data_IF_980124500581
#
_entry.id   IF_980124500581
#
_cell.length_a   1.000
_cell.length_b   1.000
_cell.length_c   1.000
_cell.angle_alpha   90.00
_cell.angle_beta   90.00
_cell.angle_gamma   90.00
#
_symmetry.space_group_name_H-M   'P 1'
#
loop_
_entity.id
_entity.type
_entity.pdbx_description
1 polymer ?
#
# COMPACT_ATOMS: atom_id res chain seq x y z
N UNK A 1 -17.60 3.70 -2.82
CA UNK A 1 -16.17 2.69 -3.02
C UNK A 1 -14.45 2.95 -2.49
N UNK A 2 -14.02 1.95 -1.27
CA UNK A 2 -12.87 2.64 -0.85
C UNK A 2 -11.74 1.28 -2.34
N UNK A 3 -10.50 1.90 -2.07
CA UNK A 3 -9.48 0.92 -2.82
C UNK A 3 -9.23 -0.33 -2.34
N UNK A 4 -9.48 -0.54 -1.16
CA UNK A 4 -9.93 -1.48 -0.72
C UNK A 4 -10.44 -2.74 -1.24
N UNK A 5 -12.08 -2.37 -1.34
CA UNK A 5 -13.07 -2.79 -2.24
C UNK A 5 -12.29 -3.48 -3.50
N UNK A 6 -11.98 -2.79 -4.74
CA UNK A 6 -11.78 -3.23 -5.82
C UNK A 6 -10.27 -4.00 -5.82
N UNK A 7 -9.34 -3.93 -4.82
CA UNK A 7 -8.33 -5.10 -4.59
C UNK A 7 -9.08 -6.36 -4.19
N UNK A 8 -10.19 -6.27 -3.55
CA UNK A 8 -10.58 -7.74 -3.37
C UNK A 8 -11.97 -8.02 -3.76
N UNK A 9 -11.83 -7.34 -4.68
CA UNK A 9 -13.12 -7.84 -6.29
C UNK A 9 -14.32 -7.69 -5.79
N UNK A 10 -14.23 -7.05 -4.62
CA UNK A 10 -16.22 -6.44 -4.17
C UNK A 10 -16.56 -5.36 -4.89
N UNK A 11 -15.72 -4.66 -5.46
CA UNK A 11 -15.66 -3.28 -6.23
C UNK A 11 -15.23 -3.06 -7.58
N UNK A 12 -16.05 -2.60 -8.69
CA UNK A 12 -15.56 -2.92 -10.18
C UNK A 12 -14.94 -1.44 -10.00
N UNK A 13 -13.17 -2.07 -10.77
CA UNK A 13 -12.31 -0.73 -10.64
C UNK A 13 -12.60 0.01 -12.34
N UNK A 14 -11.64 0.37 -13.19
CA UNK A 14 -12.01 1.36 -13.75
C UNK A 14 -12.00 0.29 -15.37
N UNK A 15 -13.05 0.27 -16.28
CA UNK A 15 -13.84 -0.80 -16.90
C UNK A 15 -13.15 -0.37 -18.45
N UNK A 16 -13.12 1.31 -19.05
CA UNK A 16 -13.04 0.84 -20.33
C UNK A 16 -11.64 1.77 -20.57
N UNK A 17 -10.95 2.23 -21.96
CA UNK A 17 -10.02 3.54 -22.26
C UNK A 17 -10.66 4.80 -22.22
N UNK A 18 -11.74 4.77 -21.96
CA UNK A 18 -12.73 6.07 -22.43
C UNK A 18 -12.68 7.00 -20.82
N UNK A 19 -12.71 5.73 -19.79
CA UNK A 19 -12.51 6.22 -18.22
C UNK A 19 -11.34 6.95 -17.65
N UNK A 20 -11.98 7.88 -16.81
CA UNK A 20 -11.06 8.54 -16.09
C UNK A 20 -10.91 8.48 -14.87
N UNK A 21 -10.52 7.84 -13.71
CA UNK A 21 -10.59 7.50 -12.71
C UNK A 21 -9.42 8.58 -11.61
N UNK A 22 -9.76 8.86 -10.23
CA UNK A 22 -9.57 9.62 -9.29
C UNK A 22 -9.29 9.25 -8.14
N UNK A 23 -7.59 8.71 -7.63
CA UNK A 23 -7.74 8.22 -6.37
C UNK A 23 -7.39 9.29 -5.56
N UNK A 24 -8.52 9.05 -4.46
CA UNK A 24 -8.63 10.56 -3.55
C UNK A 24 -8.20 9.83 -1.93
N UNK A 25 -6.90 10.01 -1.72
CA UNK A 25 -6.10 9.44 -0.34
C UNK A 25 -5.90 10.17 0.64
N UNK A 26 -6.98 9.77 2.12
CA UNK A 26 -6.39 10.66 2.98
C UNK A 26 -5.26 10.16 3.99
N UNK A 27 -4.34 9.03 3.55
CA UNK A 27 -3.75 8.35 4.02
C UNK A 27 -3.99 7.42 5.46
N UNK A 28 -3.62 6.56 5.57
CA UNK A 28 -4.02 5.62 6.83
C UNK A 28 -2.81 4.78 7.53
N UNK A 29 -2.80 5.13 8.74
CA UNK A 29 -1.67 4.42 9.63
C UNK A 29 -1.22 2.91 9.15
N UNK A 30 -1.97 2.37 8.93
CA UNK A 30 -2.22 0.72 8.48
C UNK A 30 -1.02 0.96 7.55
N UNK A 31 -1.11 1.31 6.51
CA UNK A 31 -0.36 1.60 5.40
C UNK A 31 1.71 1.92 5.37
N UNK A 32 1.45 2.69 6.45
CA UNK A 32 2.49 3.09 7.24
C UNK A 32 2.93 2.40 8.20
N UNK A 33 2.47 1.64 8.68
CA UNK A 33 2.94 0.42 9.21
C UNK A 33 3.06 -1.07 8.52
N UNK A 34 2.03 -1.00 7.64
CA UNK A 34 2.63 -2.74 6.32
C UNK A 34 3.99 -2.38 5.80
N UNK A 35 4.40 -0.94 5.75
CA UNK A 35 5.82 -1.03 4.99
C UNK A 35 6.76 -0.86 5.87
N UNK A 36 6.58 -0.69 6.86
CA UNK A 36 7.78 -0.64 7.78
C UNK A 36 7.83 -2.24 8.47
N UNK A 37 7.10 -3.38 8.76
CA UNK A 37 6.69 -4.32 8.72
C UNK A 37 7.45 -5.18 8.26
N UNK A 38 6.97 -4.79 6.26
CA UNK A 38 8.07 -5.53 5.28
C UNK A 38 9.26 -5.04 4.81
N UNK A 39 9.74 -3.75 6.02
CA UNK A 39 11.09 -3.40 5.67
C UNK A 39 11.70 -4.64 6.75
N UNK A 40 11.15 -3.81 7.78
CA UNK A 40 11.55 -5.13 9.36
C UNK A 40 11.97 -6.47 9.00
N UNK A 41 11.11 -7.69 7.56
CA UNK A 41 11.10 -8.56 7.47
C UNK A 41 12.28 -8.81 6.13
N UNK A 42 12.54 -8.08 5.98
CA UNK A 42 13.86 -8.12 4.78
C UNK A 42 15.07 -7.54 5.11
N UNK A 43 14.89 -6.90 6.48
CA UNK A 43 16.34 -6.19 6.83
C UNK A 43 17.74 -6.82 6.82
N UNK A 44 17.57 -8.45 7.29
CA UNK A 44 18.64 -8.95 7.24
C UNK A 44 19.17 -9.16 5.75
N UNK A 45 18.46 -9.46 4.27
CA UNK A 45 18.47 -9.36 3.07
C UNK A 45 19.42 -8.45 2.49
N UNK A 46 18.97 -7.05 3.29
CA UNK A 46 19.48 -5.60 2.48
C UNK A 46 20.34 -5.14 3.43
N UNK A 47 20.83 -5.96 4.17
CA UNK A 47 22.45 -5.07 5.13
C UNK A 47 22.26 -3.76 5.52
N UNK A 48 20.86 -3.58 6.02
CA UNK A 48 20.64 -2.11 6.88
C UNK A 48 21.20 -1.68 8.25
N UNK A 49 21.97 -0.79 7.76
CA UNK A 49 22.45 0.00 9.50
C UNK A 49 21.52 -0.24 10.34
N UNK A 50 22.04 -1.27 11.68
CA UNK A 50 21.46 -0.84 12.94
C UNK A 50 21.70 0.47 13.26
N UNK A 51 20.62 1.03 14.20
CA UNK A 51 21.42 1.97 15.14
C UNK A 51 21.12 1.46 16.57
N UNK A 52 22.81 1.52 17.11
CA UNK A 52 22.86 0.83 18.73
C UNK A 52 22.90 2.43 19.55
N UNK A 53 21.71 2.52 20.30
CA UNK A 53 21.55 3.44 21.62
C UNK A 53 21.57 3.23 22.47
#
# INVERSE_FOLDING_TARGET
>A
MQLGDVLIDTAEGRQSDEDITIFDSTGLAIQDLAIALAAMERADDLDVPQLDF
#
